data_IF_648523341408
#
_entry.id   IF_648523341408
#
_cell.length_a   1.000
_cell.length_b   1.000
_cell.length_c   1.000
_cell.angle_alpha   90.00
_cell.angle_beta   90.00
_cell.angle_gamma   90.00
#
_symmetry.space_group_name_H-M   'P 1'
#
loop_
_entity.id
_entity.type
_entity.pdbx_description
1 polymer ?
#
# COMPACT_ATOMS: atom_id res chain seq x y z
N UNK A 1 42.84 44.27 -19.35
CA UNK A 1 41.94 45.66 -19.09
C UNK A 1 41.08 46.11 -19.74
N UNK A 2 39.69 45.80 -18.82
CA UNK A 2 38.66 46.38 -19.45
C UNK A 2 37.49 46.45 -17.92
N UNK A 3 37.38 47.25 -17.51
CA UNK A 3 36.91 47.50 -16.25
C UNK A 3 35.39 47.31 -16.92
N UNK A 4 35.00 46.37 -15.03
CA UNK A 4 33.64 46.64 -14.80
C UNK A 4 33.35 46.96 -13.59
N UNK A 5 31.99 47.72 -13.54
CA UNK A 5 31.90 48.68 -12.69
C UNK A 5 31.05 47.92 -11.33
N UNK A 6 30.77 48.25 -10.44
CA UNK A 6 30.47 47.80 -9.52
C UNK A 6 29.03 48.40 -9.18
N UNK A 7 28.29 47.43 -8.59
CA UNK A 7 26.64 47.63 -8.57
C UNK A 7 26.76 47.62 -7.18
N UNK A 8 25.36 49.18 -6.80
CA UNK A 8 25.82 49.34 -5.40
C UNK A 8 24.35 48.14 -4.33
N UNK A 9 24.86 48.06 -3.73
CA UNK A 9 24.57 47.33 -2.15
C UNK A 9 22.83 48.51 -1.94
N UNK A 10 21.48 47.91 -1.93
CA UNK A 10 20.83 48.76 -0.98
C UNK A 10 20.16 47.42 0.19
N UNK A 11 20.16 47.94 1.11
CA UNK A 11 20.23 47.95 2.50
C UNK A 11 19.29 48.26 3.42
N UNK A 12 17.87 48.04 3.14
CA UNK A 12 16.59 48.26 3.90
C UNK A 12 15.82 47.48 4.58
N UNK A 13 15.92 46.93 5.81
CA UNK A 13 15.31 46.95 7.04
C UNK A 13 13.85 47.08 7.33
N UNK A 14 13.30 45.76 7.56
CA UNK A 14 12.23 45.68 8.12
C UNK A 14 12.01 44.90 9.53
N UNK A 15 12.55 45.01 10.40
CA UNK A 15 11.91 44.53 11.55
C UNK A 15 11.23 45.61 12.46
N UNK A 16 9.70 44.71 12.79
CA UNK A 16 8.72 45.86 13.09
C UNK A 16 7.72 45.48 13.41
N UNK A 17 7.39 44.97 14.41
CA UNK A 17 6.54 43.56 14.75
C UNK A 17 5.11 44.54 14.84
N UNK A 18 3.93 43.31 15.12
CA UNK A 18 2.61 43.65 15.54
C UNK A 18 1.78 42.54 16.24
N UNK A 19 1.81 42.45 17.66
CA UNK A 19 0.88 42.38 18.04
C UNK A 19 0.18 40.39 18.09
N UNK A 20 0.00 39.88 19.15
CA UNK A 20 -1.00 39.48 19.98
C UNK A 20 -2.21 39.40 18.87
N UNK A 21 -2.77 38.00 18.71
CA UNK A 21 -4.08 37.36 18.64
C UNK A 21 -4.70 36.11 19.34
N UNK A 22 -4.65 36.30 20.67
CA UNK A 22 -5.70 35.28 21.19
C UNK A 22 -6.84 35.10 20.96
N UNK A 23 -7.58 34.61 19.76
CA UNK A 23 -9.17 34.30 19.86
C UNK A 23 -9.55 33.22 19.36
N UNK A 24 -10.21 32.20 20.47
CA UNK A 24 -11.10 31.90 20.29
C UNK A 24 -11.64 30.24 19.33
N UNK A 25 -11.41 28.98 20.24
CA UNK A 25 -11.93 27.89 20.17
C UNK A 25 -13.42 28.17 20.19
N UNK A 26 -13.96 28.52 18.42
CA UNK A 26 -15.02 27.91 18.19
C UNK A 26 -15.61 27.15 18.29
N UNK A 27 -16.50 26.72 19.48
CA UNK A 27 -17.41 25.59 19.73
C UNK A 27 -18.46 25.13 18.86
N UNK A 28 -18.46 24.77 17.41
CA UNK A 28 -19.56 24.57 16.44
C UNK A 28 -20.39 23.25 17.30
N UNK A 29 -21.72 23.60 17.71
CA UNK A 29 -22.51 23.93 17.69
C UNK A 29 -23.86 22.43 16.87
N UNK A 30 -24.15 21.13 17.71
CA UNK A 30 -25.42 20.49 17.20
C UNK A 30 -26.33 21.31 16.71
N UNK A 31 -26.52 21.28 15.62
CA UNK A 31 -28.06 21.58 15.19
C UNK A 31 -28.99 20.41 15.22
N UNK A 32 -29.82 20.60 16.03
CA UNK A 32 -30.93 19.66 16.20
C UNK A 32 -32.11 19.98 15.88
N UNK A 33 -32.51 19.38 14.64
CA UNK A 33 -33.67 19.95 13.75
C UNK A 33 -34.34 18.77 13.98
N UNK A 34 -35.48 19.19 14.92
CA UNK A 34 -36.56 18.07 14.66
C UNK A 34 -38.04 18.75 14.33
N UNK A 35 -38.47 18.15 13.49
CA UNK A 35 -39.98 18.43 12.98
C UNK A 35 -40.28 17.48 11.85
N UNK A 36 -40.58 15.95 11.90
CA UNK A 36 -42.31 15.87 12.44
C UNK A 36 -43.09 16.30 10.94
N UNK A 37 -43.48 15.22 10.14
CA UNK A 37 -44.34 15.02 9.48
C UNK A 37 -44.72 13.38 9.87
N UNK A 38 -46.57 13.01 10.36
CA UNK A 38 -46.80 12.09 10.47
C UNK A 38 -47.42 11.26 9.55
N UNK A 39 -47.85 10.12 8.74
CA UNK A 39 -48.84 9.10 8.02
C UNK A 39 -48.71 7.79 8.24
N UNK A 40 -49.83 7.53 8.63
CA UNK A 40 -50.63 6.38 9.29
C UNK A 40 -50.12 4.58 8.58
N UNK A 41 -50.19 3.68 9.98
CA UNK A 41 -50.43 2.51 9.43
C UNK A 41 -50.27 1.34 8.38
N UNK A 42 -49.57 0.30 8.65
CA UNK A 42 -50.39 -0.88 8.95
C UNK A 42 -49.20 -2.19 9.45
N UNK A 43 -50.35 -2.51 10.73
CA UNK A 43 -50.18 -3.71 11.41
C UNK A 43 -50.25 -4.91 10.03
N UNK A 44 -49.47 -6.36 10.28
CA UNK A 44 -49.70 -7.39 9.77
C UNK A 44 -48.61 -8.34 10.73
N UNK A 45 -49.27 -9.09 11.25
CA UNK A 45 -49.10 -10.30 12.36
C UNK A 45 -48.69 -11.00 11.85
N UNK A 46 -47.81 -11.50 11.04
CA UNK A 46 -47.51 -13.00 10.44
C UNK A 46 -46.71 -14.29 11.54
N UNK A 47 -47.45 -14.55 12.15
CA UNK A 47 -47.11 -15.66 13.04
C UNK A 47 -46.42 -16.81 12.21
N UNK A 48 -46.03 -16.82 11.65
CA UNK A 48 -45.43 -18.66 10.79
C UNK A 48 -44.26 -19.25 12.34
N UNK A 49 -44.96 -20.50 12.45
CA UNK A 49 -44.33 -21.30 13.30
C UNK A 49 -44.02 -22.57 12.38
N UNK A 50 -43.10 -22.60 12.07
CA UNK A 50 -42.64 -23.99 11.18
C UNK A 50 -41.78 -24.79 12.41
N UNK A 51 -42.56 -25.93 12.46
CA UNK A 51 -42.19 -26.83 13.68
C UNK A 51 -41.92 -28.07 12.08
N UNK A 52 -40.13 -28.05 12.21
CA UNK A 52 -39.79 -28.70 11.47
C UNK A 52 -39.08 -30.15 12.29
N UNK A 53 -39.93 -31.04 13.05
CA UNK A 53 -39.15 -32.48 12.93
C UNK A 53 -38.45 -33.42 12.66
N UNK A 54 -37.07 -33.41 12.84
CA UNK A 54 -35.56 -33.63 12.37
C UNK A 54 -35.88 -35.28 13.20
N UNK A 55 -36.13 -36.00 12.12
CA UNK A 55 -35.73 -37.60 12.52
C UNK A 55 -34.63 -38.13 12.84
N UNK A 56 -34.06 -38.24 14.34
CA UNK A 56 -32.52 -38.32 14.25
C UNK A 56 -32.45 -39.65 14.28
N UNK A 57 -31.82 -40.22 12.67
CA UNK A 57 -31.67 -41.80 12.63
C UNK A 57 -30.26 -41.54 12.59
N UNK A 58 -29.54 -42.51 13.67
CA UNK A 58 -28.28 -42.82 14.38
C UNK A 58 -27.67 -43.65 13.59
N UNK A 59 -26.76 -42.72 12.56
CA UNK A 59 -25.68 -43.48 11.84
C UNK A 59 -24.15 -44.13 12.36
N UNK A 60 -24.09 -44.88 12.50
CA UNK A 60 -23.12 -45.64 13.32
C UNK A 60 -21.97 -44.82 12.87
N UNK A 61 -20.54 -44.57 13.46
CA UNK A 61 -19.93 -43.67 12.78
C UNK A 61 -18.53 -44.90 12.52
N UNK A 62 -18.75 -44.10 10.69
CA UNK A 62 -17.85 -45.19 9.69
C UNK A 62 -16.28 -44.25 10.31
N UNK A 63 -14.66 -45.28 10.47
CA UNK A 63 -13.51 -44.79 11.14
C UNK A 63 -13.54 -43.54 9.74
N UNK A 64 -13.09 -42.47 9.59
CA UNK A 64 -12.42 -41.65 8.90
C UNK A 64 -11.68 -42.02 8.14
N UNK A 65 -11.43 -41.66 6.98
CA UNK A 65 -10.22 -42.86 6.00
C UNK A 65 -9.24 -41.52 5.85
N UNK A 66 -7.86 -42.62 5.99
CA UNK A 66 -6.51 -42.33 6.53
C UNK A 66 -6.18 -40.77 5.52
N UNK A 67 -6.16 -40.03 6.25
CA UNK A 67 -5.61 -38.56 5.56
C UNK A 67 -4.28 -38.79 4.95
N UNK A 68 -4.01 -38.20 3.33
CA UNK A 68 -3.13 -38.51 3.24
C UNK A 68 -1.83 -37.77 3.40
N UNK A 69 -0.69 -38.30 4.09
CA UNK A 69 0.28 -38.16 4.58
C UNK A 69 1.26 -36.82 3.73
N UNK A 70 1.06 -35.45 4.29
CA UNK A 70 1.39 -34.71 3.37
C UNK A 70 3.08 -34.64 3.99
N UNK A 71 4.41 -35.32 3.04
CA UNK A 71 5.44 -35.32 3.16
C UNK A 71 6.31 -33.93 3.76
N UNK A 72 6.34 -33.42 4.66
CA UNK A 72 7.09 -32.37 5.02
C UNK A 72 8.32 -32.36 4.49
N UNK A 73 8.32 -31.70 3.40
CA UNK A 73 9.08 -31.42 2.56
C UNK A 73 9.73 -30.28 3.39
N UNK A 74 11.27 -30.05 4.20
CA UNK A 74 11.91 -28.81 4.49
C UNK A 74 11.89 -27.87 3.72
N UNK A 75 11.43 -27.03 4.03
CA UNK A 75 11.45 -25.63 2.90
C UNK A 75 13.07 -25.33 2.63
N UNK A 76 13.64 -25.08 1.02
CA UNK A 76 14.74 -24.59 1.30
C UNK A 76 14.76 -23.15 1.07
N UNK A 77 16.37 -23.11 2.52
CA UNK A 77 16.43 -21.56 2.62
C UNK A 77 16.48 -20.69 1.52
N UNK A 78 15.86 -19.35 1.33
CA UNK A 78 15.73 -18.55 -0.34
C UNK A 78 17.43 -17.95 0.11
N UNK A 79 17.92 -18.59 -1.16
CA UNK A 79 19.34 -17.62 -1.14
C UNK A 79 18.83 -16.72 -0.92
N UNK A 80 20.10 -16.44 -0.30
CA UNK A 80 20.74 -14.88 0.73
C UNK A 80 21.00 -14.09 -0.66
N UNK A 81 20.17 -13.00 -0.54
CA UNK A 81 20.28 -11.43 -1.64
C UNK A 81 21.27 -10.82 -2.35
N UNK A 82 22.18 -11.79 -3.09
CA UNK A 82 23.34 -11.62 -4.00
C UNK A 82 23.02 -10.06 -4.19
N UNK A 83 23.57 -9.27 -3.30
CA UNK A 83 23.68 -7.35 -3.74
C UNK A 83 24.90 -7.93 -4.79
N UNK A 84 24.80 -6.48 -5.65
CA UNK A 84 23.67 -5.66 -6.10
C UNK A 84 22.40 -6.10 -6.54
N UNK A 85 21.42 -6.09 -5.68
CA UNK A 85 20.37 -5.69 -6.92
C UNK A 85 20.53 -4.11 -7.72
N UNK A 86 20.42 -4.67 -8.81
CA UNK A 86 20.81 -3.04 -9.73
C UNK A 86 19.59 -2.49 -9.45
N UNK A 87 18.82 -1.43 -8.78
CA UNK A 87 17.60 -1.01 -8.40
C UNK A 87 17.41 0.18 -9.48
N UNK A 88 16.38 -0.13 -10.30
CA UNK A 88 15.71 0.44 -11.35
C UNK A 88 15.54 1.79 -10.94
N UNK A 89 16.44 3.18 -11.48
CA UNK A 89 16.86 4.47 -11.22
C UNK A 89 15.17 5.42 -11.84
N UNK A 90 15.28 6.06 -11.41
CA UNK A 90 13.76 6.98 -12.18
C UNK A 90 15.25 8.06 -13.36
N UNK A 91 16.34 7.98 -13.07
CA UNK A 91 17.07 8.90 -14.03
C UNK A 91 16.69 8.36 -15.76
N UNK A 92 16.11 7.19 -16.25
CA UNK A 92 16.09 6.91 -17.11
C UNK A 92 14.77 7.63 -17.96
N UNK A 93 13.76 7.94 -17.43
CA UNK A 93 12.64 9.42 -17.60
C UNK A 93 12.25 10.46 -16.80
N UNK A 94 12.90 9.91 -15.25
CA UNK A 94 13.11 10.96 -14.83
C UNK A 94 14.52 11.97 -14.65
N UNK A 95 14.92 12.97 -13.51
CA UNK A 95 16.20 13.39 -13.61
C UNK A 95 16.57 11.81 -12.90
N UNK A 96 15.54 12.00 -11.33
CA UNK A 96 16.50 10.98 -10.39
C UNK A 96 15.25 10.59 -9.32
N UNK A 97 15.92 10.08 -8.49
CA UNK A 97 14.73 9.44 -7.61
C UNK A 97 13.75 10.21 -6.82
N UNK A 98 14.17 11.71 -6.57
CA UNK A 98 13.31 12.34 -6.25
C UNK A 98 12.54 13.11 -6.86
N UNK A 99 13.10 13.11 -8.56
CA UNK A 99 11.97 14.17 -9.74
C UNK A 99 10.60 13.28 -9.55
N UNK A 100 10.65 11.58 -9.84
CA UNK A 100 9.77 10.27 -9.74
C UNK A 100 8.77 11.14 -8.16
N UNK A 101 9.97 11.02 -7.14
CA UNK A 101 8.67 10.98 -5.90
C UNK A 101 8.03 11.92 -5.67
N UNK A 102 8.30 13.27 -6.34
CA UNK A 102 7.88 14.33 -6.94
C UNK A 102 6.29 14.57 -7.14
N UNK A 103 6.42 13.80 -8.63
CA UNK A 103 5.45 13.34 -9.91
C UNK A 103 4.30 12.77 -9.10
N UNK A 104 5.23 11.25 -8.01
CA UNK A 104 3.76 10.43 -7.71
C UNK A 104 3.12 11.13 -6.29
N UNK A 105 3.87 11.81 -5.86
CA UNK A 105 3.18 13.13 -4.78
C UNK A 105 2.26 13.98 -5.37
N UNK A 106 2.66 14.73 -6.34
CA UNK A 106 1.19 15.10 -7.24
C UNK A 106 0.34 14.78 -7.99
N UNK A 107 0.29 13.37 -8.48
CA UNK A 107 0.29 12.47 -9.13
C UNK A 107 -1.40 12.22 -7.66
N UNK A 108 -0.69 11.37 -6.01
CA UNK A 108 -1.09 11.15 -5.28
C UNK A 108 -2.24 12.15 -4.85
N UNK A 109 -1.66 13.47 -4.80
CA UNK A 109 -2.58 14.63 -3.98
C UNK A 109 -3.96 15.02 -5.54
N UNK A 110 -3.69 14.68 -6.49
CA UNK A 110 -4.88 15.08 -7.40
C UNK A 110 -5.89 13.75 -7.21
N UNK A 111 -5.27 12.83 -6.89
CA UNK A 111 -6.35 11.14 -6.62
C UNK A 111 -7.21 11.40 -5.51
N UNK A 112 -6.64 11.89 -4.40
CA UNK A 112 -6.91 11.87 -2.82
C UNK A 112 -8.07 12.98 -3.07
N UNK A 113 -7.63 14.43 -3.94
CA UNK A 113 -9.02 15.25 -4.38
C UNK A 113 -10.49 15.05 -5.02
N UNK A 114 -10.02 13.64 -5.58
CA UNK A 114 -11.21 13.00 -6.56
C UNK A 114 -11.71 12.09 -5.78
N UNK A 115 -11.07 12.13 -4.39
CA UNK A 115 -12.37 10.71 -3.24
C UNK A 115 -12.52 9.28 -3.59
N UNK A 116 -11.77 8.78 -4.33
CA UNK A 116 -12.04 7.48 -4.76
C UNK A 116 -12.30 6.56 -3.73
N UNK A 117 -13.17 6.00 -3.66
CA UNK A 117 -13.92 5.32 -2.83
C UNK A 117 -13.02 3.75 -2.83
N UNK A 118 -12.71 2.99 -1.82
CA UNK A 118 -12.30 1.73 -1.91
C UNK A 118 -13.38 0.45 -2.63
N UNK A 119 -13.06 0.24 -3.89
CA UNK A 119 -14.43 -0.61 -4.57
C UNK A 119 -13.88 -2.05 -4.77
N UNK A 120 -13.92 -3.26 -4.10
CA UNK A 120 -13.23 -4.52 -4.50
C UNK A 120 -14.60 -5.47 -5.19
N UNK A 121 -15.58 -4.80 -5.60
CA UNK A 121 -17.16 -5.32 -5.98
C UNK A 121 -16.79 -5.17 -7.40
N UNK A 122 -16.36 -4.60 -7.73
CA UNK A 122 -16.18 -3.73 -9.18
C UNK A 122 -14.96 -3.61 -9.84
N UNK A 123 -14.03 -4.72 -9.91
CA UNK A 123 -12.68 -4.81 -10.66
C UNK A 123 -12.30 -4.09 -11.33
N UNK A 124 -13.13 -3.75 -12.19
CA UNK A 124 -13.23 -2.56 -13.79
C UNK A 124 -12.88 -1.22 -12.94
N UNK A 125 -13.58 -0.43 -12.07
CA UNK A 125 -13.49 0.80 -11.40
C UNK A 125 -11.76 0.68 -10.60
N UNK A 126 -10.88 -0.11 -10.40
CA UNK A 126 -9.31 0.12 -10.30
C UNK A 126 -9.26 0.72 -8.60
N UNK A 127 -10.48 0.35 -8.10
CA UNK A 127 -10.28 1.22 -6.83
C UNK A 127 -10.02 0.38 -5.40
N UNK A 128 -9.66 -0.62 -5.27
CA UNK A 128 -9.46 -1.36 -4.12
C UNK A 128 -7.50 -1.07 -4.19
N UNK A 129 -7.05 -1.81 -3.44
CA UNK A 129 -5.70 -1.87 -3.26
C UNK A 129 -4.66 -1.91 -4.39
N UNK A 130 -4.32 -3.08 -5.12
CA UNK A 130 -4.20 -3.15 -6.38
C UNK A 130 -4.30 -2.13 -7.66
N UNK A 131 -6.37 -1.89 -7.58
CA UNK A 131 -6.59 -1.10 -8.46
C UNK A 131 -5.92 0.10 -8.56
N UNK A 132 -6.03 0.57 -7.30
CA UNK A 132 -5.05 1.92 -7.13
C UNK A 132 -3.38 1.94 -7.64
N UNK A 133 -2.84 0.71 -7.70
CA UNK A 133 -1.32 0.79 -7.87
C UNK A 133 -1.77 0.56 -9.67
N UNK A 134 -2.02 -0.20 -10.16
CA UNK A 134 -2.76 0.03 -11.61
C UNK A 134 -2.82 1.57 -12.25
N UNK A 135 -3.61 2.23 -11.65
CA UNK A 135 -3.75 3.56 -12.01
C UNK A 135 -2.33 4.68 -11.85
N UNK A 136 -1.50 4.02 -10.36
CA UNK A 136 -0.44 4.85 -10.81
C UNK A 136 1.31 4.19 -11.91
N UNK A 137 0.89 2.86 -12.00
CA UNK A 137 1.57 2.41 -13.05
C UNK A 137 1.46 3.18 -14.48
N UNK A 138 -0.18 3.54 -15.20
CA UNK A 138 -0.67 4.01 -16.06
C UNK A 138 0.00 5.33 -16.19
N UNK A 139 -0.10 6.34 -15.03
CA UNK A 139 0.62 7.38 -14.69
C UNK A 139 1.86 7.38 -15.55
N UNK A 140 2.94 6.62 -14.70
CA UNK A 140 3.93 6.60 -14.62
C UNK A 140 4.63 5.91 -16.20
N UNK A 141 3.47 5.07 -16.84
CA UNK A 141 3.47 4.79 -18.01
C UNK A 141 3.74 5.46 -19.60
N UNK A 142 2.65 6.46 -18.87
CA UNK A 142 1.99 7.14 -19.96
C UNK A 142 3.34 8.53 -19.98
N UNK A 143 4.50 8.50 -19.23
CA UNK A 143 5.73 9.20 -19.09
C UNK A 143 6.94 8.59 -19.14
N UNK A 144 6.91 7.57 -19.45
CA UNK A 144 8.28 6.58 -19.40
C UNK A 144 7.86 4.95 -20.19
N UNK A 145 7.73 4.92 -21.54
CA UNK A 145 7.23 4.05 -22.14
C UNK A 145 8.45 2.86 -22.65
N UNK A 146 9.35 3.00 -22.02
CA UNK A 146 10.99 2.24 -21.82
C UNK A 146 11.01 1.07 -21.08
N UNK A 147 9.87 1.12 -20.31
CA UNK A 147 10.02 -0.34 -19.36
C UNK A 147 9.02 -1.01 -19.65
N UNK A 148 8.74 -2.01 -18.96
CA UNK A 148 7.65 -3.04 -18.84
C UNK A 148 6.67 -2.63 -17.50
N UNK A 149 5.08 -2.76 -17.65
CA UNK A 149 4.58 -2.44 -17.33
C UNK A 149 3.25 -3.40 -17.05
N UNK A 150 2.51 -4.10 -15.54
CA UNK A 150 1.65 -5.20 -15.38
C UNK A 150 0.20 -4.45 -16.18
N UNK A 151 -0.14 -5.30 -16.61
CA UNK A 151 -1.58 -4.86 -17.21
C UNK A 151 -2.77 -5.76 -16.55
N UNK A 152 -3.64 -4.85 -16.29
CA UNK A 152 -4.83 -5.27 -14.89
C UNK A 152 -5.49 -6.62 -15.44
N UNK A 153 -5.47 -6.63 -16.53
CA UNK A 153 -5.77 -8.52 -17.59
C UNK A 153 -4.91 -9.12 -17.27
N UNK A 154 -3.34 -9.32 -16.68
CA UNK A 154 -2.47 -10.05 -16.80
C UNK A 154 -2.33 -10.57 -15.34
N UNK A 155 -2.62 -9.30 -14.20
CA UNK A 155 -1.77 -9.26 -12.85
C UNK A 155 -3.06 -8.46 -12.26
N UNK A 156 -4.10 -8.78 -12.27
CA UNK A 156 -5.04 -7.77 -11.27
C UNK A 156 -5.19 -7.23 -9.96
N UNK A 157 -4.85 -8.66 -9.06
CA UNK A 157 -4.64 -8.99 -7.73
C UNK A 157 -3.21 -8.64 -7.09
N UNK A 158 -3.12 -8.50 -5.98
CA UNK A 158 -1.58 -8.22 -5.28
C UNK A 158 -0.19 -9.02 -4.80
N UNK A 159 -1.37 -10.35 -5.21
CA UNK A 159 -0.43 -11.93 -5.71
C UNK A 159 0.05 -12.49 -6.88
N UNK A 160 -1.13 -11.63 -7.68
CA UNK A 160 -0.77 -12.25 -9.68
C UNK A 160 0.35 -10.99 -9.70
N UNK A 161 0.38 -9.61 -9.39
CA UNK A 161 1.17 -8.55 -9.45
C UNK A 161 2.66 -9.21 -8.67
N UNK A 162 2.80 -9.39 -7.37
CA UNK A 162 4.02 -9.72 -6.79
C UNK A 162 4.93 -11.09 -7.63
N UNK A 163 3.79 -12.36 -8.06
CA UNK A 163 4.24 -13.02 -9.33
C UNK A 163 4.78 -12.15 -10.57
N UNK A 164 3.77 -11.68 -11.16
CA UNK A 164 4.65 -10.42 -12.51
C UNK A 164 6.01 -10.03 -12.36
N UNK A 165 5.82 -9.31 -11.00
CA UNK A 165 7.13 -8.78 -10.48
C UNK A 165 8.53 -10.07 -10.66
N UNK A 166 8.13 -10.89 -10.05
CA UNK A 166 9.03 -12.02 -9.97
C UNK A 166 9.77 -12.75 -10.91
N UNK A 167 8.80 -13.13 -12.37
CA UNK A 167 8.51 -12.93 -13.63
C UNK A 167 10.00 -12.51 -14.34
N UNK A 168 9.64 -11.21 -14.40
CA UNK A 168 10.43 -9.76 -14.96
C UNK A 168 11.99 -9.32 -14.21
N UNK A 169 12.23 -10.48 -13.01
CA UNK A 169 13.90 -10.31 -12.06
C UNK A 169 13.19 -8.58 -11.57
N UNK A 170 12.49 -8.40 -11.02
CA UNK A 170 12.08 -7.13 -10.67
C UNK A 170 11.64 -7.53 -9.15
N UNK A 171 11.36 -8.38 -8.38
CA UNK A 171 11.02 -8.75 -7.14
C UNK A 171 12.24 -8.68 -5.79
N UNK A 172 12.00 -8.07 -5.04
CA UNK A 172 13.06 -8.80 -4.11
C UNK A 172 12.73 -9.08 -2.98
N UNK A 173 12.49 -10.17 -2.32
CA UNK A 173 12.03 -10.87 -1.08
C UNK A 173 12.44 -9.96 0.32
N UNK A 174 11.67 -9.90 1.35
CA UNK A 174 11.79 -8.92 2.63
C UNK A 174 11.52 -10.37 3.75
N UNK A 175 12.73 -10.69 4.18
CA UNK A 175 13.22 -11.65 5.27
C UNK A 175 13.16 -10.13 6.71
N UNK A 176 14.09 -9.00 6.83
CA UNK A 176 13.85 -8.08 7.95
C UNK A 176 13.98 -6.99 6.67
N UNK A 177 12.91 -6.67 7.02
CA UNK A 177 12.50 -5.27 6.58
C UNK A 177 13.40 -4.12 6.86
N UNK A 178 13.88 -3.84 8.43
CA UNK A 178 14.97 -2.92 9.40
C UNK A 178 16.21 -2.86 8.56
N UNK A 179 16.72 -4.37 8.17
CA UNK A 179 17.81 -4.64 7.97
C UNK A 179 18.05 -3.81 6.30
N UNK A 180 17.14 -4.63 5.30
CA UNK A 180 16.68 -4.34 3.46
C UNK A 180 16.22 -2.97 3.66
N UNK A 181 16.39 -1.97 4.24
CA UNK A 181 15.27 -0.98 3.89
C UNK A 181 15.93 -0.21 2.98
N UNK A 182 17.06 -0.30 2.62
CA UNK A 182 17.66 0.75 1.42
C UNK A 182 16.88 0.19 0.51
N UNK A 183 16.24 -0.70 -0.06
CA UNK A 183 15.44 -1.03 -0.97
C UNK A 183 14.20 -0.18 -1.26
N UNK A 184 14.01 0.61 0.33
CA UNK A 184 12.56 1.64 -0.06
C UNK A 184 13.11 2.67 -0.76
N UNK A 185 12.38 3.28 -1.43
CA UNK A 185 12.55 4.44 -2.35
C UNK A 185 11.40 4.74 -3.19
N UNK A 186 11.02 5.72 -3.30
CA UNK A 186 9.86 6.41 -4.48
C UNK A 186 10.12 5.50 -5.30
N UNK A 187 8.45 5.47 -5.91
CA UNK A 187 8.48 3.80 -6.82
C UNK A 187 8.52 3.22 -6.23
N UNK A 188 9.18 2.26 -5.55
CA UNK A 188 8.83 1.12 -4.86
C UNK A 188 7.71 0.22 -4.66
N UNK A 189 7.53 -0.06 -5.18
CA UNK A 189 6.20 -1.30 -4.72
C UNK A 189 5.99 -2.34 -3.70
N UNK A 190 5.33 -1.95 -2.49
CA UNK A 190 5.83 -2.45 -1.53
C UNK A 190 4.79 -3.69 -1.18
N UNK A 191 5.23 -4.75 -1.09
CA UNK A 191 3.66 -6.29 -0.65
C UNK A 191 3.63 -6.39 0.54
N UNK A 192 2.49 -6.46 1.61
CA UNK A 192 2.41 -6.53 2.85
C UNK A 192 1.58 -7.95 2.66
N UNK A 193 1.67 -8.72 3.87
CA UNK A 193 1.41 -10.02 4.41
C UNK A 193 0.41 -9.68 5.16
N UNK A 194 -0.41 -11.23 5.02
CA UNK A 194 -1.82 -10.74 6.19
C UNK A 194 -2.12 -10.27 7.61
N UNK A 195 -3.17 -9.57 7.80
CA UNK A 195 -3.20 -8.60 9.19
C UNK A 195 -2.45 -9.53 9.97
N UNK A 196 -2.06 -8.64 11.08
CA UNK A 196 -1.83 -9.66 12.42
C UNK A 196 -1.07 -10.78 12.76
N UNK A 197 -0.32 -11.14 11.64
CA UNK A 197 0.33 -12.33 11.23
C UNK A 197 1.82 -12.25 11.21
N UNK A 198 2.62 -12.59 11.74
CA UNK A 198 3.82 -12.97 11.84
C UNK A 198 5.04 -13.92 10.87
N UNK A 199 5.66 -13.26 10.22
CA UNK A 199 6.25 -14.48 8.95
C UNK A 199 7.81 -14.56 9.34
N UNK A 200 8.29 -15.61 9.48
CA UNK A 200 9.76 -15.70 10.09
C UNK A 200 10.36 -16.34 9.22
N UNK A 201 10.50 -15.46 7.76
CA UNK A 201 11.59 -15.72 6.67
C UNK A 201 10.51 -16.95 5.76
N UNK A 202 9.62 -16.21 5.18
CA UNK A 202 8.03 -16.91 4.30
C UNK A 202 8.64 -17.44 2.96
N UNK A 203 8.84 -18.72 2.86
CA UNK A 203 8.80 -19.39 1.39
C UNK A 203 8.18 -18.43 0.38
N UNK A 204 9.74 -18.31 -0.91
CA UNK A 204 9.19 -17.14 -1.89
C UNK A 204 7.76 -18.15 -2.94
N UNK A 205 7.76 -19.34 -2.68
CA UNK A 205 6.40 -20.47 -3.29
C UNK A 205 5.71 -19.44 -2.32
N UNK A 206 5.43 -19.27 -0.88
CA UNK A 206 4.47 -19.01 -0.40
C UNK A 206 4.13 -17.55 -0.20
N UNK A 207 4.95 -16.79 -0.72
CA UNK A 207 4.88 -15.10 -1.11
C UNK A 207 4.36 -15.55 -2.18
N UNK A 208 4.47 -16.63 -3.32
CA UNK A 208 4.26 -15.80 -5.06
C UNK A 208 2.94 -16.69 -5.17
N UNK A 209 2.26 -17.56 -3.82
CA UNK A 209 1.28 -18.61 -4.52
C UNK A 209 -0.13 -17.72 -4.48
N UNK A 210 -1.18 -18.31 -5.07
CA UNK A 210 -2.76 -17.43 -5.89
C UNK A 210 -3.10 -17.34 -4.48
N UNK A 211 -4.34 -16.88 -4.42
CA UNK A 211 -5.25 -17.17 -3.23
C UNK A 211 -5.49 -18.73 -3.10
N UNK A 212 -6.38 -19.04 -1.84
CA UNK A 212 -6.06 -18.76 -0.83
C UNK A 212 -4.92 -19.10 0.00
N UNK A 213 -3.62 -19.37 -0.32
CA UNK A 213 -2.55 -20.08 -0.03
C UNK A 213 -1.40 -18.95 -0.21
N UNK A 214 -1.59 -18.43 -0.84
CA UNK A 214 -0.50 -16.47 -0.70
C UNK A 214 -0.47 -15.84 0.17
N UNK A 215 0.58 -15.38 0.38
CA UNK A 215 0.12 -14.73 2.14
C UNK A 215 0.42 -12.84 1.72
N UNK A 216 0.40 -12.66 0.46
CA UNK A 216 0.00 -11.29 0.42
C UNK A 216 -0.93 -10.70 0.37
N UNK A 217 -1.54 -10.14 1.16
CA UNK A 217 -3.10 -9.29 0.94
C UNK A 217 -3.30 -7.99 0.92
N UNK A 218 -1.70 -7.13 0.84
CA UNK A 218 -2.03 -5.59 0.62
C UNK A 218 -0.81 -5.17 -0.61
N UNK A 219 -0.90 -4.15 -1.10
CA UNK A 219 -0.16 -3.10 -1.88
C UNK A 219 -0.35 -1.57 -1.86
N UNK A 220 0.92 -1.23 -1.77
CA UNK A 220 0.76 0.04 -2.12
C UNK A 220 2.66 0.70 -2.88
N UNK A 221 2.27 2.27 -3.53
CA UNK A 221 3.50 2.21 -3.66
C UNK A 221 4.33 3.91 -2.97
N UNK A 222 5.20 3.82 -2.63
CA UNK A 222 6.15 4.84 -2.27
C UNK A 222 6.28 6.24 -3.16
N UNK A 223 5.54 6.95 -2.33
CA UNK A 223 5.81 8.34 -2.96
C UNK A 223 7.07 8.90 -2.56
N UNK A 224 7.01 8.91 -1.01
CA UNK A 224 8.09 9.56 -0.35
C UNK A 224 8.69 8.47 0.61
N UNK A 225 10.59 9.28 1.07
CA UNK A 225 10.83 8.42 1.85
C UNK A 225 11.90 9.05 3.32
N UNK A 226 11.37 9.35 3.85
CA UNK A 226 12.54 9.64 5.63
C UNK A 226 13.61 9.39 5.32
N UNK A 227 14.76 9.89 5.67
CA UNK A 227 16.10 9.25 6.28
C UNK A 227 16.36 9.67 7.29
N UNK A 228 17.76 9.15 7.82
CA UNK A 228 18.30 9.93 8.62
C UNK A 228 19.95 10.66 8.56
N UNK A 229 19.98 11.22 9.53
CA UNK A 229 21.75 11.84 9.09
C UNK A 229 22.26 11.34 8.50
N UNK A 230 22.45 9.72 8.12
CA UNK A 230 23.65 8.76 7.63
C UNK A 230 22.93 8.58 6.23
N UNK A 231 21.71 8.72 6.23
CA UNK A 231 20.74 8.95 4.87
C UNK A 231 20.04 7.13 4.85
N UNK A 232 20.41 6.81 5.75
CA UNK A 232 19.67 5.39 5.59
C UNK A 232 17.95 5.65 6.41
N UNK A 233 16.88 4.84 5.36
CA UNK A 233 15.58 4.74 5.80
C UNK A 233 15.08 4.60 6.92
N UNK A 234 14.09 5.72 7.38
CA UNK A 234 13.64 5.91 8.97
C UNK A 234 12.37 5.94 8.92
N UNK A 235 11.61 6.20 7.64
CA UNK A 235 10.31 5.64 7.01
C UNK A 235 9.89 6.53 5.78
N UNK A 236 8.67 6.18 5.36
CA UNK A 236 8.08 6.04 4.31
C UNK A 236 6.78 6.75 3.90
N UNK A 237 6.14 7.33 3.11
CA UNK A 237 4.77 7.92 2.80
C UNK A 237 4.71 6.49 1.70
N UNK A 238 3.45 6.14 1.75
CA UNK A 238 3.11 5.06 0.55
C UNK A 238 1.46 5.70 -0.06
N UNK A 239 0.60 5.89 -1.00
CA UNK A 239 -0.19 5.83 -2.04
C UNK A 239 -0.66 4.53 -2.02
N UNK A 240 -2.17 4.32 -1.95
CA UNK A 240 -2.54 3.04 -2.07
C UNK A 240 -4.57 2.99 -2.22
N UNK A 241 -4.84 2.41 -2.80
CA UNK A 241 -6.23 2.08 -1.85
C UNK A 241 -6.70 1.45 -0.92
N UNK A 242 -6.81 1.81 0.52
CA UNK A 242 -7.09 1.61 1.83
C UNK A 242 -7.68 0.53 1.99
N UNK A 243 -9.40 0.52 2.40
CA UNK A 243 -10.24 -0.63 2.93
C UNK A 243 -11.60 0.26 2.49
N UNK A 244 -12.62 -1.14 2.28
CA UNK A 244 -13.56 -0.53 2.73
C UNK A 244 -13.94 0.36 3.31
N UNK A 245 -15.15 1.41 2.67
CA UNK A 245 -15.34 2.70 3.14
C UNK A 245 -14.35 3.73 3.58
N UNK A 246 -13.17 3.42 2.82
CA UNK A 246 -12.32 5.01 2.93
C UNK A 246 -11.90 4.72 1.78
N UNK A 247 -11.47 6.35 1.17
CA UNK A 247 -10.82 6.64 -0.04
C UNK A 247 -9.42 6.53 -0.12
N UNK A 248 -9.15 6.13 -1.40
CA UNK A 248 -7.49 6.54 -1.51
C UNK A 248 -6.73 7.31 -1.40
N UNK A 249 -5.88 7.05 -0.38
CA UNK A 249 -4.82 7.77 -0.08
C UNK A 249 -3.59 7.79 0.03
N UNK A 250 -2.53 8.45 0.84
CA UNK A 250 -1.23 8.76 1.63
C UNK A 250 -1.51 7.71 2.62
N UNK A 251 -0.44 7.18 2.85
CA UNK A 251 -0.08 6.76 4.63
C UNK A 251 1.19 7.46 5.19
N UNK A 252 1.29 7.90 6.28
CA UNK A 252 2.38 8.30 6.74
C UNK A 252 3.12 7.97 7.81
N UNK A 253 2.82 6.72 8.22
CA UNK A 253 3.25 6.23 9.73
C UNK A 253 4.27 4.72 9.51
N UNK A 254 4.47 4.94 8.26
CA UNK A 254 5.38 3.97 7.98
C UNK A 254 6.69 4.09 8.59
N UNK A 255 7.38 3.63 9.56
CA UNK A 255 8.33 4.24 10.03
C UNK A 255 9.35 2.87 10.84
N UNK A 256 10.30 2.98 11.19
CA UNK A 256 11.31 2.10 11.72
C UNK A 256 10.97 2.05 12.73
N UNK A 257 10.64 2.65 13.62
CA UNK A 257 9.94 2.52 14.89
C UNK A 257 8.50 2.44 15.08
N UNK A 258 7.36 1.71 14.48
CA UNK A 258 6.39 1.75 14.37
C UNK A 258 5.44 2.34 15.65
N UNK A 259 4.49 3.27 15.34
CA UNK A 259 3.91 3.49 16.26
C UNK A 259 2.46 3.24 17.41
N UNK A 260 2.42 1.52 17.28
CA UNK A 260 2.31 0.79 18.20
C UNK A 260 2.96 -0.25 18.17
N UNK A 261 3.02 -0.82 19.48
CA UNK A 261 3.79 -2.47 20.42
C UNK A 261 3.32 -2.80 19.27
N UNK A 262 3.92 -4.14 18.60
CA UNK A 262 3.81 -5.38 18.26
C UNK A 262 3.54 -5.13 16.92
N UNK A 263 3.54 -4.07 16.84
CA UNK A 263 3.58 -3.66 14.64
C UNK A 263 4.86 -3.99 14.03
N UNK A 264 5.20 -4.56 13.10
CA UNK A 264 5.94 -4.73 12.34
C UNK A 264 6.76 -3.41 11.53
N UNK A 265 7.97 -3.15 12.05
CA UNK A 265 8.95 -2.29 11.40
C UNK A 265 8.74 -1.93 9.85
N UNK A 266 8.37 -0.70 9.67
CA UNK A 266 8.51 -0.64 8.07
C UNK A 266 6.95 -1.39 7.65
N UNK A 267 6.01 -1.66 8.35
CA UNK A 267 4.96 -2.38 8.26
C UNK A 267 4.00 -1.69 6.98
N UNK A 268 2.39 -2.28 7.29
CA UNK A 268 1.21 -1.41 6.89
C UNK A 268 0.20 -1.89 8.32
N UNK A 269 0.24 -0.67 9.16
CA UNK A 269 -0.25 -1.12 10.40
C UNK A 269 0.10 -2.42 10.76
N UNK A 270 -0.42 -3.06 11.32
CA UNK A 270 -0.05 -4.82 11.93
C UNK A 270 0.38 -5.71 10.63
N UNK A 271 0.20 -5.44 9.42
CA UNK A 271 1.01 -5.99 7.94
C UNK A 271 2.37 -6.06 7.96
N UNK A 272 3.14 -6.96 8.04
CA UNK A 272 4.70 -6.85 7.93
C UNK A 272 4.55 -7.01 6.60
N UNK A 273 5.63 -6.36 5.76
CA UNK A 273 6.34 -6.16 4.76
C UNK A 273 7.13 -7.77 4.23
N UNK A 274 6.53 -7.95 3.05
CA UNK A 274 7.06 -9.79 2.40
C UNK A 274 7.99 -9.52 1.31
N UNK A 275 7.85 -8.30 0.51
CA UNK A 275 8.45 -7.96 -0.79
C UNK A 275 8.22 -6.77 -0.71
N UNK A 276 9.60 -5.95 -2.06
CA UNK A 276 9.43 -5.16 -2.62
C UNK A 276 9.86 -5.41 -4.12
N UNK A 277 9.43 -4.81 -5.21
CA UNK A 277 9.20 -4.43 -6.25
C UNK A 277 9.22 -3.18 -6.72
N UNK A 278 9.46 -2.34 -8.17
CA UNK A 278 9.20 -1.18 -8.89
C UNK A 278 8.81 -1.01 -9.82
N UNK A 279 7.73 0.19 -9.99
CA UNK A 279 6.96 0.57 -10.64
C UNK A 279 7.86 0.48 -12.20
N UNK A 280 8.72 0.89 -12.38
CA UNK A 280 9.45 0.83 -13.76
C UNK A 280 10.52 -0.52 -13.90
N UNK A 281 9.69 -1.59 -14.99
CA UNK A 281 10.51 -2.82 -14.52
C UNK A 281 11.41 -2.85 -16.00
N UNK A 282 12.18 -3.27 -15.72
CA UNK A 282 13.30 -3.31 -17.42
C UNK A 282 13.02 -4.39 -17.85
N UNK A 283 12.54 -4.13 -19.23
CA UNK A 283 12.58 -4.90 -20.58
C UNK A 283 13.98 -5.86 -20.32
N UNK A 284 12.88 -7.24 -20.33
CA UNK A 284 14.29 -8.16 -20.61
C UNK A 284 15.38 -7.68 -22.15
N UNK A 285 16.19 -7.60 -21.66
CA UNK A 285 17.79 -7.81 -22.45
C UNK A 285 17.41 -8.62 -23.59
#
# INVERSE_FOLDING_TARGET
MKNFTQLPVLLAVLLGGIALGYFLRGNTQKTTTSKKEATTDTANTGKTTSKTTTDTAQIKPTPPPDSPRIATTTPKPLPKPTLPVVLPSGSACFHDDKELGLQLTLFAENMEKQQVMYDNKNPENLADCSGIFHRVVRFVADQCDQYDYPDPAVARDSRSLARWYNDHNNLIFITDAAAQRAVIKPGAVLFFGGSGKKYANPAQDQVLAPYPAGIIEHIGVVTEVKRDAAGKVTGYVMFHGRRPGVFAQRSHYHSLKPPRLGFPPLGNWNQQLVAVGYVMTPKPS
#
